data_IF_138067485436
#
_entry.id   IF_138067485436
#
_cell.length_a   1.000
_cell.length_b   1.000
_cell.length_c   1.000
_cell.angle_alpha   90.00
_cell.angle_beta   90.00
_cell.angle_gamma   90.00
#
_symmetry.space_group_name_H-M   'P 1'
#
loop_
_entity.id
_entity.type
_entity.pdbx_description
1 polymer ?
#
# COMPACT_ATOMS: atom_id res chain seq x y z
N UNK A 1 15.10 -10.71 1.33
CA UNK A 1 15.30 -12.30 1.98
C UNK A 1 14.50 -13.21 1.57
N UNK A 2 14.70 -13.68 0.56
CA UNK A 2 13.47 -14.45 0.29
C UNK A 2 13.12 -15.38 1.08
N UNK A 3 11.84 -15.79 1.54
CA UNK A 3 11.25 -16.37 2.32
C UNK A 3 11.05 -18.37 1.51
N UNK A 4 11.29 -18.63 0.44
CA UNK A 4 11.55 -20.00 -0.35
C UNK A 4 13.35 -20.21 0.20
N UNK A 5 13.56 -19.27 0.05
CA UNK A 5 15.21 -19.46 0.36
C UNK A 5 15.74 -19.83 1.99
N UNK A 6 14.58 -19.50 2.88
CA UNK A 6 14.76 -19.64 4.38
C UNK A 6 14.29 -21.08 4.98
N UNK A 7 13.13 -20.68 4.02
CA UNK A 7 12.06 -22.56 4.19
C UNK A 7 13.16 -23.61 3.86
N UNK A 8 13.37 -23.46 2.66
CA UNK A 8 14.95 -24.83 2.42
C UNK A 8 15.56 -24.90 3.50
N UNK A 9 16.37 -23.71 3.75
CA UNK A 9 17.34 -23.88 4.47
C UNK A 9 16.71 -24.28 5.89
N UNK A 10 15.70 -24.34 6.51
CA UNK A 10 15.68 -24.65 7.99
C UNK A 10 15.47 -26.55 7.47
N UNK A 11 15.08 -26.87 6.12
CA UNK A 11 14.63 -28.40 5.92
C UNK A 11 16.23 -28.82 5.91
N UNK A 12 17.17 -28.30 5.28
CA UNK A 12 18.17 -28.92 5.14
C UNK A 12 19.14 -28.88 6.59
N UNK A 13 18.88 -27.54 7.69
CA UNK A 13 19.27 -27.74 9.03
C UNK A 13 18.75 -29.21 9.74
N UNK A 14 17.30 -29.14 9.68
CA UNK A 14 16.76 -30.58 10.46
C UNK A 14 17.20 -31.37 9.76
N UNK A 15 17.41 -31.75 8.56
CA UNK A 15 17.61 -33.16 8.21
C UNK A 15 19.43 -33.56 8.15
N UNK A 16 20.37 -32.31 8.21
CA UNK A 16 21.75 -32.59 9.03
C UNK A 16 21.48 -32.53 10.41
N UNK A 17 20.50 -31.89 11.23
CA UNK A 17 21.02 -32.57 12.82
C UNK A 17 19.92 -34.12 13.17
N UNK A 18 19.60 -34.65 12.10
CA UNK A 18 19.33 -35.84 12.05
C UNK A 18 17.61 -35.74 13.19
N UNK A 19 16.84 -35.00 12.64
CA UNK A 19 15.36 -35.05 13.09
C UNK A 19 14.45 -36.24 12.18
N UNK A 20 13.68 -36.68 13.00
CA UNK A 20 12.93 -37.75 12.58
C UNK A 20 12.38 -37.65 11.01
N UNK A 21 11.71 -38.51 10.05
CA UNK A 21 10.89 -38.45 9.10
C UNK A 21 9.64 -37.36 9.37
N UNK A 22 9.42 -37.90 10.69
CA UNK A 22 7.82 -37.36 11.20
C UNK A 22 8.39 -35.63 11.51
N UNK A 23 9.58 -35.10 11.61
CA UNK A 23 9.53 -33.87 11.87
C UNK A 23 9.87 -33.58 11.00
N UNK A 24 10.00 -33.91 10.08
CA UNK A 24 10.80 -33.30 8.67
C UNK A 24 9.27 -33.26 7.92
N UNK A 25 8.36 -34.37 8.02
CA UNK A 25 7.06 -34.06 7.15
C UNK A 25 6.19 -32.96 8.07
N UNK A 26 5.80 -33.02 9.25
CA UNK A 26 5.61 -32.00 10.06
C UNK A 26 5.94 -30.45 9.57
N UNK A 27 7.15 -30.31 9.51
CA UNK A 27 7.49 -29.07 9.26
C UNK A 27 6.99 -28.40 7.87
N UNK A 28 7.47 -29.44 6.76
CA UNK A 28 6.64 -29.57 5.45
C UNK A 28 5.38 -29.56 5.18
N UNK A 29 4.61 -29.59 6.26
CA UNK A 29 2.99 -29.49 5.82
C UNK A 29 2.48 -28.34 7.18
N UNK A 30 3.40 -27.64 7.94
CA UNK A 30 3.48 -26.15 8.59
C UNK A 30 3.34 -25.48 7.49
N UNK A 31 4.71 -25.27 6.81
CA UNK A 31 4.67 -24.57 5.88
C UNK A 31 3.53 -24.61 4.89
N UNK A 32 3.53 -25.28 4.12
CA UNK A 32 2.00 -25.48 3.57
C UNK A 32 0.88 -24.77 3.65
N UNK A 33 0.51 -25.17 5.68
CA UNK A 33 -0.58 -24.25 5.97
C UNK A 33 -0.01 -22.72 5.88
N UNK A 34 0.61 -22.26 6.32
CA UNK A 34 1.28 -20.83 6.33
C UNK A 34 1.13 -19.89 5.32
N UNK A 35 1.48 -21.03 4.09
CA UNK A 35 1.46 -20.07 2.50
C UNK A 35 -0.15 -20.39 2.27
N UNK A 36 -0.83 -21.40 2.60
CA UNK A 36 -2.25 -21.19 2.32
C UNK A 36 -3.18 -19.82 3.18
N UNK A 37 -2.71 -19.78 4.30
CA UNK A 37 -3.40 -18.92 5.08
C UNK A 37 -3.01 -17.34 4.51
N UNK A 38 -1.45 -17.49 3.96
CA UNK A 38 -0.91 -15.93 3.59
C UNK A 38 -1.82 -15.44 2.22
N UNK A 39 -1.53 -16.75 1.39
CA UNK A 39 -1.94 -16.26 0.12
C UNK A 39 -3.60 -16.51 0.05
N UNK A 40 -4.40 -16.95 1.05
CA UNK A 40 -6.02 -16.34 1.66
C UNK A 40 -6.45 -15.11 2.12
N UNK A 41 -5.54 -14.45 3.07
CA UNK A 41 -5.21 -13.33 3.64
C UNK A 41 -4.86 -12.07 2.41
N UNK A 42 -4.12 -11.99 1.39
CA UNK A 42 -3.38 -11.38 0.40
C UNK A 42 -4.97 -11.55 -0.72
N UNK A 43 -5.77 -12.59 -0.81
CA UNK A 43 -6.90 -12.43 -1.85
C UNK A 43 -8.02 -11.59 -1.43
N UNK A 44 -8.10 -11.54 0.12
CA UNK A 44 -9.01 -10.81 1.17
C UNK A 44 -9.34 -9.39 0.88
N UNK A 45 -7.43 -9.27 1.10
CA UNK A 45 -6.97 -7.64 1.36
C UNK A 45 -7.31 -6.96 -0.56
N UNK A 46 -6.85 -7.97 -1.28
CA UNK A 46 -6.92 -7.16 -3.04
C UNK A 46 -8.22 -7.56 -3.04
N UNK A 47 -9.23 -8.34 -3.10
CA UNK A 47 -10.88 -8.57 -3.00
C UNK A 47 -11.24 -7.02 -2.57
N UNK A 48 -11.11 -6.61 -1.24
CA UNK A 48 -11.71 -5.50 -0.13
C UNK A 48 -11.10 -4.44 -1.44
N UNK A 49 -10.20 -4.26 -1.59
CA UNK A 49 -9.01 -2.77 -2.07
C UNK A 49 -10.26 -2.96 -3.77
N UNK A 50 -10.17 -3.78 -4.63
CA UNK A 50 -11.15 -3.77 -5.60
C UNK A 50 -12.29 -3.30 -5.44
N UNK A 51 -13.17 -3.16 -4.08
CA UNK A 51 -14.48 -3.19 -3.54
C UNK A 51 -14.16 -1.41 -3.99
N UNK A 52 -13.10 -1.05 -2.96
CA UNK A 52 -13.25 0.42 -2.69
C UNK A 52 -12.65 1.15 -4.00
N UNK A 53 -12.19 0.68 -4.74
CA UNK A 53 -11.71 1.38 -6.08
C UNK A 53 -12.87 1.44 -7.07
N UNK A 54 -13.64 0.59 -7.26
CA UNK A 54 -15.03 0.00 -7.90
C UNK A 54 -16.05 1.05 -7.59
N UNK A 55 -15.90 1.19 -6.49
CA UNK A 55 -16.90 2.54 -5.96
C UNK A 55 -16.40 4.20 -6.18
N UNK A 56 -15.38 4.17 -6.90
CA UNK A 56 -14.93 5.71 -7.50
C UNK A 56 -15.26 6.12 -8.84
N UNK A 57 -15.45 4.81 -9.84
CA UNK A 57 -15.74 4.88 -10.67
C UNK A 57 -17.44 5.68 -11.52
N UNK A 58 -18.04 5.53 -10.72
CA UNK A 58 -19.18 5.82 -11.17
C UNK A 58 -19.62 7.24 -11.16
N UNK A 59 -18.82 7.93 -10.69
CA UNK A 59 -18.77 9.17 -11.01
C UNK A 59 -18.43 10.25 -11.90
N UNK A 60 -18.44 9.27 -13.19
CA UNK A 60 -17.82 9.87 -14.22
C UNK A 60 -18.51 9.11 -15.50
N UNK A 61 -20.00 9.85 -15.50
CA UNK A 61 -20.54 10.10 -16.30
C UNK A 61 -22.01 11.18 -16.64
N UNK A 62 -21.01 12.64 -16.95
CA UNK A 62 -22.23 13.57 -17.53
C UNK A 62 -21.19 14.54 -18.54
N UNK A 63 -21.91 13.67 -19.93
CA UNK A 63 -21.89 14.45 -21.18
C UNK A 63 -21.05 15.24 -22.22
N UNK A 64 -20.91 14.92 -22.91
CA UNK A 64 -21.31 15.05 -24.33
C UNK A 64 -20.66 16.29 -25.41
N UNK A 65 -19.78 16.55 -25.61
CA UNK A 65 -19.82 17.29 -27.21
C UNK A 65 -19.05 18.56 -26.94
N UNK A 66 -17.66 18.86 -28.43
CA UNK A 66 -17.44 19.58 -28.74
C UNK A 66 -17.62 21.25 -28.51
N UNK A 67 -16.46 22.14 -28.15
CA UNK A 67 -16.32 23.11 -28.48
C UNK A 67 -15.16 24.01 -28.01
N UNK A 68 -14.20 24.16 -29.24
CA UNK A 68 -12.75 25.38 -28.48
C UNK A 68 -13.42 26.41 -27.97
N UNK A 69 -12.62 26.37 -26.22
CA UNK A 69 -12.95 27.72 -25.77
C UNK A 69 -11.61 27.56 -24.66
N UNK A 70 -10.31 27.96 -24.82
CA UNK A 70 -8.80 28.02 -24.28
C UNK A 70 -9.60 29.10 -22.55
N UNK A 71 -10.53 28.85 -21.83
CA UNK A 71 -10.28 29.28 -20.53
C UNK A 71 -9.92 28.29 -19.31
N UNK A 72 -8.63 28.66 -18.65
CA UNK A 72 -8.41 27.66 -17.36
C UNK A 72 -9.57 28.01 -16.61
N UNK A 73 -10.13 27.52 -16.79
CA UNK A 73 -11.40 27.50 -15.30
C UNK A 73 -10.73 26.86 -14.69
N UNK A 74 -10.27 27.92 -13.35
CA UNK A 74 -9.80 27.59 -11.52
C UNK A 74 -11.24 27.10 -11.21
N UNK A 75 -11.32 25.91 -11.14
CA UNK A 75 -12.47 25.55 -9.94
C UNK A 75 -12.08 25.64 -8.91
N UNK A 76 -12.45 26.25 -7.81
CA UNK A 76 -11.74 26.85 -6.78
C UNK A 76 -12.98 25.45 -6.29
N UNK A 77 -12.30 23.73 -6.30
CA UNK A 77 -12.27 23.12 -5.60
C UNK A 77 -11.98 23.22 -3.79
N UNK A 78 -13.51 22.62 -2.92
CA UNK A 78 -12.78 22.36 -2.09
C UNK A 78 -11.72 21.87 -1.74
N UNK A 79 -10.92 22.53 -0.50
CA UNK A 79 -9.75 22.01 -0.28
C UNK A 79 -9.88 20.59 0.07
N UNK A 80 -9.13 19.79 -0.80
CA UNK A 80 -9.09 18.25 -0.57
C UNK A 80 -8.27 17.64 0.12
N UNK A 81 -9.54 17.51 1.73
CA UNK A 81 -8.39 17.76 2.86
C UNK A 81 -7.86 16.02 2.68
N UNK A 82 -6.15 15.52 2.65
CA UNK A 82 -5.88 14.80 2.25
C UNK A 82 -6.07 13.35 3.60
N UNK A 83 -6.33 12.60 3.59
CA UNK A 83 -7.06 11.60 4.42
C UNK A 83 -5.42 11.41 5.74
N UNK A 84 -5.53 11.65 7.39
CA UNK A 84 -4.07 11.81 7.99
C UNK A 84 -4.19 10.08 8.46
N UNK A 85 -2.56 9.87 7.97
CA UNK A 85 -2.15 8.76 8.24
C UNK A 85 -1.50 8.81 9.26
N UNK A 86 -1.09 7.73 10.58
CA UNK A 86 -0.48 7.76 11.51
C UNK A 86 0.48 6.67 11.95
N UNK A 87 0.84 5.63 10.42
CA UNK A 87 1.53 5.18 10.43
C UNK A 87 1.33 3.38 10.83
N UNK A 88 0.11 3.14 11.28
CA UNK A 88 -0.65 1.92 11.05
C UNK A 88 -0.48 1.24 9.97
N UNK A 89 -0.30 -0.24 9.79
CA UNK A 89 -0.10 -0.75 8.71
C UNK A 89 -1.47 -0.87 7.86
N UNK A 90 -2.59 -1.05 8.92
CA UNK A 90 -3.52 -1.40 8.54
C UNK A 90 -4.46 -0.47 7.96
N UNK A 91 -4.17 1.35 7.81
CA UNK A 91 -4.91 2.00 7.04
C UNK A 91 -3.90 2.46 5.94
N UNK A 92 -2.29 1.88 5.76
CA UNK A 92 -1.30 1.48 4.93
C UNK A 92 -2.28 2.11 3.65
N UNK A 93 -3.06 1.16 3.40
CA UNK A 93 -3.90 0.51 2.06
C UNK A 93 -4.81 1.99 1.45
N UNK A 94 -5.73 1.84 2.72
CA UNK A 94 -6.28 2.78 2.77
C UNK A 94 -6.20 4.65 2.66
N UNK A 95 -4.78 5.09 3.10
CA UNK A 95 -3.95 6.21 3.02
C UNK A 95 -3.35 6.10 1.28
N UNK A 96 -2.96 4.72 0.77
CA UNK A 96 -2.14 4.92 -0.33
C UNK A 96 -3.04 4.99 -1.73
N UNK A 97 -4.01 4.37 -1.42
CA UNK A 97 -5.01 4.50 -2.33
C UNK A 97 -5.66 6.17 -2.68
N UNK A 98 -5.36 6.58 -1.83
CA UNK A 98 -5.70 7.98 -2.23
C UNK A 98 -4.32 9.36 -2.51
N UNK A 99 -3.05 8.36 -2.05
CA UNK A 99 -1.84 9.39 -2.18
C UNK A 99 -1.32 9.03 -3.39
N UNK A 100 -1.53 7.96 -3.77
CA UNK A 100 -1.16 7.45 -5.37
C UNK A 100 -1.54 8.33 -6.71
N UNK A 101 -2.58 8.89 -6.50
CA UNK A 101 -2.80 9.94 -7.59
C UNK A 101 -1.95 11.05 -7.59
N UNK A 102 -1.60 11.15 -6.59
CA UNK A 102 -0.69 12.84 -6.04
C UNK A 102 0.63 11.88 -6.29
N UNK A 103 1.05 11.34 -6.03
CA UNK A 103 2.62 10.53 -6.23
C UNK A 103 2.53 10.18 -7.93
N UNK A 104 1.59 9.85 -8.35
CA UNK A 104 1.72 9.60 -10.17
C UNK A 104 1.77 11.00 -10.78
N UNK A 105 1.14 11.96 -10.60
CA UNK A 105 1.29 13.18 -10.79
C UNK A 105 2.44 13.80 -11.52
N UNK A 106 2.57 13.91 -12.94
CA UNK A 106 3.51 14.48 -13.69
C UNK A 106 3.17 15.80 -13.55
N UNK A 107 2.52 16.36 -13.45
CA UNK A 107 2.89 18.49 -12.99
C UNK A 107 2.79 18.41 -11.91
N UNK A 108 3.30 17.83 -11.30
CA UNK A 108 3.66 18.10 -9.81
C UNK A 108 4.90 18.07 -9.13
N UNK A 109 5.74 18.71 -9.28
CA UNK A 109 7.27 18.52 -8.77
C UNK A 109 7.26 17.61 -7.48
N UNK A 110 8.58 16.99 -7.21
CA UNK A 110 8.56 15.89 -6.02
C UNK A 110 8.96 16.70 -4.77
N UNK A 111 9.46 17.86 -4.28
CA UNK A 111 9.12 19.08 -3.44
C UNK A 111 7.94 19.25 -2.94
N UNK A 112 6.92 19.14 -4.17
CA UNK A 112 5.78 19.24 -3.65
C UNK A 112 4.78 18.19 -2.86
N UNK A 113 4.88 16.95 -3.86
CA UNK A 113 4.75 15.68 -3.05
C UNK A 113 5.03 15.76 -1.89
N UNK A 114 5.98 15.82 -1.40
CA UNK A 114 6.75 15.34 -0.17
C UNK A 114 5.80 16.24 0.60
N UNK A 115 5.80 17.81 0.57
CA UNK A 115 5.14 18.70 1.16
C UNK A 115 3.76 17.66 1.39
N UNK A 116 3.03 17.62 0.29
CA UNK A 116 1.70 17.13 0.30
C UNK A 116 2.15 15.83 1.38
N UNK A 117 2.76 14.39 1.55
CA UNK A 117 3.11 13.74 2.36
C UNK A 117 2.71 13.92 3.51
N UNK A 118 4.18 14.78 3.98
CA UNK A 118 4.12 15.77 5.24
C UNK A 118 2.66 16.16 5.83
N UNK A 119 2.03 16.97 4.95
CA UNK A 119 0.67 17.10 5.62
C UNK A 119 -0.10 15.91 5.58
N UNK A 120 -0.11 14.94 5.04
CA UNK A 120 -1.22 13.55 5.46
C UNK A 120 -0.59 13.00 6.66
N UNK A 121 0.73 13.31 7.28
CA UNK A 121 0.76 12.56 8.35
C UNK A 121 -0.44 13.49 9.64
N UNK A 122 -0.83 12.35 10.49
CA UNK A 122 -1.26 12.83 11.69
C UNK A 122 -0.25 13.57 12.66
N UNK A 123 -0.19 14.63 13.65
CA UNK A 123 0.71 15.49 14.48
C UNK A 123 0.64 14.26 15.43
N UNK A 124 2.27 14.19 15.96
CA UNK A 124 2.29 13.35 17.12
C UNK A 124 2.52 11.96 16.85
N UNK A 125 2.46 11.44 15.16
CA UNK A 125 2.47 10.25 15.26
C UNK A 125 3.87 9.45 14.74
N UNK A 126 4.17 8.23 14.76
CA UNK A 126 5.64 7.47 14.26
C UNK A 126 5.83 7.92 13.04
N UNK A 127 4.73 7.69 12.17
CA UNK A 127 5.06 8.37 10.56
C UNK A 127 5.14 9.82 10.83
N UNK A 128 4.79 10.40 11.31
CA UNK A 128 5.28 12.24 11.17
C UNK A 128 6.65 12.19 11.48
N UNK A 129 7.24 11.82 12.89
CA UNK A 129 8.61 11.91 13.49
C UNK A 129 9.45 11.51 11.97
N UNK A 130 9.41 9.99 11.44
CA UNK A 130 9.94 9.45 10.90
C UNK A 130 10.25 10.17 9.45
N UNK A 131 9.36 10.87 8.79
CA UNK A 131 9.31 11.66 7.73
C UNK A 131 9.99 13.09 8.00
N UNK A 132 9.91 13.68 9.27
CA UNK A 132 10.33 15.19 9.90
C UNK A 132 11.83 14.87 10.30
N UNK A 133 11.88 13.68 9.97
CA UNK A 133 13.52 13.57 10.65
C UNK A 133 14.40 13.41 9.43
N UNK A 134 14.26 13.25 7.83
CA UNK A 134 14.39 13.22 6.96
C UNK A 134 15.30 14.71 6.54
N UNK A 135 16.16 14.78 6.01
CA UNK A 135 16.91 16.28 5.55
C UNK A 135 16.21 16.58 4.69
N UNK A 136 15.67 17.92 4.42
CA UNK A 136 15.28 18.63 3.59
C UNK A 136 16.66 18.79 2.55
N UNK A 137 16.82 18.12 1.63
CA UNK A 137 18.07 18.35 1.01
C UNK A 137 17.46 19.10 -0.40
#
# INVERSE_FOLDING_TARGET
MDLALLDDKILDLLIEAGASEEAVSDEIEQREIYSDEFITLIREVNEKSQFLNGANSDARSLGGSNSSYSKSKSYKLPKLELKKFDGKLLDWLLFWSQFERIHNDPDLHESDKFSYLVQCMKPGSRAKEFIESYPVT
#
